data_IF_740856746429
#
_entry.id   IF_740856746429
#
_cell.length_a   1.000
_cell.length_b   1.000
_cell.length_c   1.000
_cell.angle_alpha   90.00
_cell.angle_beta   90.00
_cell.angle_gamma   90.00
#
_symmetry.space_group_name_H-M   'P 1'
#
loop_
_entity.id
_entity.type
_entity.pdbx_description
1 polymer ?
#
# COMPACT_ATOMS: atom_id res chain seq x y z
N UNK A 1 -10.32 17.16 -11.00
CA UNK A 1 -9.34 17.43 -12.23
C UNK A 1 -9.06 16.61 -13.63
N UNK A 2 -9.36 16.39 -14.44
CA UNK A 2 -9.23 15.88 -16.00
C UNK A 2 -8.39 15.24 -16.62
N UNK A 3 -7.63 14.20 -17.29
CA UNK A 3 -6.64 14.56 -18.19
C UNK A 3 -7.03 15.52 -19.17
N UNK A 4 -8.08 16.40 -20.21
CA UNK A 4 -7.29 17.75 -20.59
C UNK A 4 -6.44 18.51 -20.25
N UNK A 5 -6.45 18.52 -18.81
CA UNK A 5 -4.99 19.39 -18.39
C UNK A 5 -4.09 18.94 -18.21
N UNK A 6 -3.88 18.36 -18.07
CA UNK A 6 -2.91 17.21 -18.16
C UNK A 6 -1.65 17.94 -19.07
N UNK A 7 -0.46 17.62 -18.56
CA UNK A 7 0.57 17.27 -19.71
C UNK A 7 0.71 16.11 -20.25
N UNK A 8 1.86 16.28 -21.41
CA UNK A 8 1.58 15.31 -22.52
C UNK A 8 2.48 14.11 -21.81
N UNK A 9 3.38 14.15 -21.06
CA UNK A 9 3.66 12.93 -19.95
C UNK A 9 2.91 12.50 -18.96
N UNK A 10 1.81 13.17 -18.80
CA UNK A 10 0.94 12.99 -17.53
C UNK A 10 -0.18 12.04 -18.20
N UNK A 11 -0.22 11.99 -19.48
CA UNK A 11 -1.62 11.73 -20.68
C UNK A 11 -0.72 10.36 -20.61
N UNK A 12 0.17 10.08 -20.98
CA UNK A 12 0.67 8.77 -20.96
C UNK A 12 0.55 7.96 -20.12
N UNK A 13 1.40 8.79 -18.66
CA UNK A 13 1.12 7.68 -17.52
C UNK A 13 -0.31 7.40 -17.39
N UNK A 14 -0.83 7.82 -17.14
CA UNK A 14 -2.48 7.96 -17.27
C UNK A 14 -3.04 7.03 -18.07
N UNK A 15 -2.85 7.01 -19.26
CA UNK A 15 -3.28 6.01 -20.14
C UNK A 15 -2.57 4.51 -19.67
N UNK A 16 -1.26 4.82 -19.76
CA UNK A 16 -0.50 3.31 -19.15
C UNK A 16 -0.71 2.73 -17.93
N UNK A 17 -1.03 3.33 -17.12
CA UNK A 17 -1.45 2.49 -15.88
C UNK A 17 -2.49 2.69 -15.35
N UNK A 18 -3.91 3.48 -16.11
CA UNK A 18 -4.94 3.68 -15.71
C UNK A 18 -6.31 3.55 -16.89
N UNK A 19 -5.16 3.68 -18.01
CA UNK A 19 -5.95 3.46 -19.49
C UNK A 19 -7.06 4.46 -19.62
N UNK A 20 -6.66 5.56 -19.00
CA UNK A 20 -7.40 6.88 -19.22
C UNK A 20 -7.44 7.83 -20.28
N UNK A 21 -8.36 7.68 -21.11
CA UNK A 21 -7.18 8.63 -22.81
C UNK A 21 -8.24 9.79 -22.64
N UNK A 22 -9.77 9.47 -22.34
CA UNK A 22 -10.65 10.61 -22.65
C UNK A 22 -10.29 11.99 -22.41
N UNK A 23 -10.90 12.62 -22.78
CA UNK A 23 -10.09 14.34 -22.40
C UNK A 23 -11.25 14.69 -20.64
N UNK A 24 -12.23 13.91 -20.73
CA UNK A 24 -13.11 14.15 -19.59
C UNK A 24 -12.72 13.42 -18.47
N UNK A 25 -11.99 12.25 -18.46
CA UNK A 25 -12.00 11.12 -17.86
C UNK A 25 -10.96 11.88 -16.37
N UNK A 26 -11.36 11.39 -15.41
CA UNK A 26 -10.80 11.71 -14.04
C UNK A 26 -9.71 11.53 -13.81
N UNK A 27 -8.55 12.07 -13.33
CA UNK A 27 -7.35 11.62 -13.16
C UNK A 27 -7.36 10.83 -12.19
N UNK A 28 -6.40 10.29 -12.64
CA UNK A 28 -6.25 9.59 -11.17
C UNK A 28 -4.64 9.08 -10.42
N UNK A 29 -4.13 9.47 -9.15
CA UNK A 29 -2.74 9.98 -8.65
C UNK A 29 -2.04 8.40 -8.55
N UNK A 30 -0.71 8.28 -9.59
CA UNK A 30 0.14 7.47 -9.14
C UNK A 30 0.52 6.43 -8.39
N UNK A 31 0.28 7.36 -6.86
CA UNK A 31 0.79 7.34 -5.86
C UNK A 31 0.15 6.58 -4.98
N UNK A 32 -1.00 7.27 -4.83
CA UNK A 32 -1.85 6.22 -3.89
C UNK A 32 -3.24 5.84 -4.93
N UNK A 33 -3.38 5.78 -6.37
CA UNK A 33 -4.34 5.79 -7.18
C UNK A 33 -6.04 6.44 -6.62
N UNK A 34 -5.99 7.24 -6.33
CA UNK A 34 -6.61 8.18 -5.85
C UNK A 34 -7.60 9.21 -6.81
N UNK A 35 -8.55 9.10 -7.03
CA UNK A 35 -9.39 10.37 -8.73
C UNK A 35 -8.86 11.76 -7.68
N UNK A 36 -9.02 12.44 -8.69
CA UNK A 36 -9.05 14.02 -8.58
C UNK A 36 -7.46 14.67 -8.29
N UNK A 37 -6.36 14.38 -8.23
CA UNK A 37 -5.58 14.99 -7.88
C UNK A 37 -4.01 13.69 -8.57
N UNK A 38 -2.71 14.74 -8.86
CA UNK A 38 -1.39 13.98 -9.02
C UNK A 38 -0.67 14.02 -8.05
N UNK A 39 0.49 13.71 -8.35
CA UNK A 39 1.50 13.45 -7.54
C UNK A 39 2.66 14.25 -6.56
N UNK A 40 1.73 15.45 -7.55
CA UNK A 40 2.86 16.80 -6.58
C UNK A 40 1.59 17.46 -5.12
N UNK A 41 0.25 16.99 -5.52
CA UNK A 41 -0.53 17.56 -4.57
C UNK A 41 -1.14 16.11 -4.11
N UNK A 42 -0.09 15.08 -4.40
CA UNK A 42 -1.18 13.94 -3.27
C UNK A 42 -1.02 14.07 -1.63
N UNK A 43 -2.06 13.70 -0.93
CA UNK A 43 -2.16 13.58 0.48
C UNK A 43 -1.68 12.71 0.85
N UNK A 44 -1.21 11.56 0.11
CA UNK A 44 -0.83 10.24 0.92
C UNK A 44 0.72 10.24 1.31
N UNK A 45 1.37 11.29 0.37
CA UNK A 45 3.12 11.25 0.65
C UNK A 45 2.98 12.40 2.16
N UNK A 46 2.36 12.57 2.81
CA UNK A 46 2.60 13.11 4.07
C UNK A 46 1.97 12.06 4.87
N UNK A 47 2.50 12.01 6.01
CA UNK A 47 2.01 10.90 7.32
C UNK A 47 1.20 11.83 7.87
N UNK A 48 0.09 11.36 8.34
CA UNK A 48 -1.06 11.72 9.16
C UNK A 48 -0.50 12.07 10.89
N UNK A 49 0.11 10.91 10.70
CA UNK A 49 0.91 10.90 12.44
C UNK A 49 2.11 11.77 13.04
N UNK A 50 3.50 11.72 11.86
CA UNK A 50 4.34 11.85 12.29
C UNK A 50 4.86 13.44 11.14
N UNK A 51 3.64 13.52 10.54
CA UNK A 51 3.92 14.79 9.39
C UNK A 51 4.91 14.44 8.50
N UNK A 52 5.47 13.30 8.45
CA UNK A 52 7.22 13.19 7.59
C UNK A 52 6.65 12.80 5.94
N UNK A 53 7.45 13.50 5.01
CA UNK A 53 7.13 13.80 3.84
C UNK A 53 7.69 12.71 2.81
N UNK A 54 7.31 11.96 1.93
CA UNK A 54 8.21 11.14 1.38
C UNK A 54 8.88 10.10 2.01
N UNK A 55 8.33 9.83 3.23
CA UNK A 55 9.27 8.61 3.70
C UNK A 55 8.38 7.04 3.76
N UNK A 56 7.57 7.66 4.41
CA UNK A 56 6.34 6.30 4.70
C UNK A 56 4.90 6.94 4.29
N UNK A 57 4.08 6.05 3.83
CA UNK A 57 2.33 5.98 3.93
C UNK A 57 2.02 5.71 5.66
N UNK A 58 0.89 6.57 5.79
CA UNK A 58 0.76 6.71 7.06
C UNK A 58 0.29 5.52 7.89
N UNK A 59 -0.20 4.33 7.05
CA UNK A 59 -0.20 3.06 8.00
C UNK A 59 1.24 2.32 7.97
N UNK A 60 2.07 2.68 7.25
CA UNK A 60 3.85 2.56 7.55
C UNK A 60 4.39 3.14 8.85
N UNK A 61 3.55 4.43 9.57
CA UNK A 61 4.31 5.15 10.44
C UNK A 61 4.83 4.29 11.41
N UNK A 62 6.13 4.62 11.52
CA UNK A 62 7.24 3.98 12.95
C UNK A 62 6.40 4.19 14.44
N UNK A 63 5.53 5.68 14.66
CA UNK A 63 5.39 6.15 15.66
C UNK A 63 3.78 5.34 15.94
N UNK A 64 3.26 4.63 14.53
CA UNK A 64 1.78 3.72 14.96
C UNK A 64 2.28 2.50 15.47
N UNK A 65 3.02 1.78 15.10
CA UNK A 65 3.79 0.77 15.21
C UNK A 65 3.21 0.45 16.99
N UNK A 66 2.73 -1.38 17.14
CA UNK A 66 2.33 -1.80 18.36
C UNK A 66 3.64 -2.57 18.87
N UNK A 67 3.78 -2.23 20.20
CA UNK A 67 4.77 -3.20 21.03
C UNK A 67 4.07 -3.99 21.29
N UNK A 68 5.43 -4.99 20.77
CA UNK A 68 5.38 -6.60 20.61
C UNK A 68 4.75 -7.48 21.79
N UNK A 69 5.17 -6.66 23.22
CA UNK A 69 4.56 -7.15 24.49
C UNK A 69 3.53 -6.88 24.83
N UNK A 70 2.69 -5.46 25.01
CA UNK A 70 1.49 -5.16 25.20
C UNK A 70 0.35 -4.90 24.25
N UNK A 71 1.24 -4.57 22.81
CA UNK A 71 -0.10 -4.00 21.49
C UNK A 71 -0.07 -2.66 21.87
N UNK A 72 0.18 -1.82 22.64
CA UNK A 72 0.08 -0.40 22.71
C UNK A 72 1.55 -0.12 22.00
N UNK A 73 0.53 1.64 21.26
CA UNK A 73 1.56 2.49 20.32
C UNK A 73 2.55 3.19 21.30
N UNK A 74 3.33 3.90 20.63
CA UNK A 74 4.17 4.61 20.88
C UNK A 74 5.92 4.84 21.82
N UNK A 75 5.77 3.02 21.53
CA UNK A 75 6.98 2.85 22.57
C UNK A 75 7.41 1.44 21.61
N UNK A 76 8.14 0.99 21.98
CA UNK A 76 8.97 -0.41 21.71
C UNK A 76 9.12 -1.47 23.23
N UNK A 77 9.11 -3.04 22.89
CA UNK A 77 9.31 -4.15 23.81
C UNK A 77 10.18 -3.34 24.28
N UNK A 78 11.50 -3.11 24.59
CA UNK A 78 12.46 -2.53 25.52
C UNK A 78 12.02 -1.19 26.42
N UNK A 79 11.16 -0.24 25.79
CA UNK A 79 10.65 0.87 26.56
C UNK A 79 9.26 0.18 27.12
N UNK A 80 8.56 -1.38 27.03
CA UNK A 80 7.58 -1.41 27.38
C UNK A 80 7.54 -1.55 28.81
N UNK A 81 6.38 -0.82 30.02
CA UNK A 81 6.04 -0.78 31.16
C UNK A 81 4.75 -1.07 31.39
N UNK A 82 4.43 -1.61 30.49
CA UNK A 82 2.90 -2.70 30.74
C UNK A 82 3.22 -4.14 31.84
N UNK A 83 2.26 -4.02 31.98
CA UNK A 83 2.27 -5.10 33.25
C UNK A 83 1.30 -6.20 31.96
N UNK A 84 0.56 -6.28 30.91
CA UNK A 84 0.11 -6.55 29.97
C UNK A 84 1.16 -7.31 29.22
N UNK A 85 0.70 -8.47 29.08
CA UNK A 85 1.25 -9.37 27.78
C UNK A 85 0.45 -10.10 27.16
N UNK A 86 1.14 -9.85 25.50
CA UNK A 86 -0.10 -10.21 24.57
C UNK A 86 -0.01 -12.11 24.51
N UNK A 87 -1.02 -12.64 24.35
CA UNK A 87 -0.89 -13.97 23.77
C UNK A 87 -0.43 -14.53 22.52
N UNK A 88 0.09 -15.79 22.28
CA UNK A 88 0.61 -15.72 20.60
C UNK A 88 -0.67 -14.99 19.51
N UNK A 89 -1.88 -16.06 19.88
CA UNK A 89 -3.01 -15.24 19.33
C UNK A 89 -3.09 -13.74 18.78
N UNK A 90 -3.04 -13.16 19.92
CA UNK A 90 -2.89 -11.69 20.02
C UNK A 90 -2.02 -10.89 19.25
N UNK A 91 -0.78 -11.42 19.77
CA UNK A 91 0.57 -10.86 18.64
C UNK A 91 0.12 -11.43 16.90
N UNK A 92 0.17 -12.35 16.61
CA UNK A 92 -0.16 -12.60 15.38
C UNK A 92 -1.42 -12.59 14.79
N UNK A 93 -2.24 -11.18 15.31
CA UNK A 93 -3.25 -10.92 14.53
C UNK A 93 -3.11 -9.37 14.38
N UNK A 94 -3.15 -9.26 12.58
CA UNK A 94 -2.91 -8.08 11.80
C UNK A 94 -3.53 -7.32 12.48
N UNK A 95 -3.46 -6.05 12.25
CA UNK A 95 -4.74 -4.73 12.46
C UNK A 95 -5.03 -4.47 11.23
N UNK A 96 -4.04 -4.48 10.07
CA UNK A 96 -4.57 -3.93 8.31
C UNK A 96 -5.30 -4.77 7.52
N UNK A 97 -4.96 -6.15 7.96
CA UNK A 97 -5.69 -6.98 7.23
C UNK A 97 -6.56 -7.80 8.20
N UNK A 98 -6.57 -7.89 9.26
CA UNK A 98 -7.83 -8.18 9.85
C UNK A 98 -7.32 -10.05 10.04
N UNK A 99 -6.43 -10.29 9.75
CA UNK A 99 -6.13 -11.67 9.78
C UNK A 99 -5.03 -12.37 10.85
N UNK A 100 -5.60 -13.52 10.73
CA UNK A 100 -4.49 -13.92 12.22
C UNK A 100 -3.13 -14.87 11.34
N UNK A 101 -2.19 -15.02 11.98
CA UNK A 101 -0.68 -15.77 11.29
C UNK A 101 0.44 -15.18 11.02
N UNK A 102 0.40 -13.64 11.22
CA UNK A 102 1.29 -12.42 10.85
C UNK A 102 1.34 -11.34 11.72
N UNK A 103 2.69 -10.75 11.72
CA UNK A 103 2.39 -9.25 12.77
C UNK A 103 1.76 -8.21 11.33
N UNK A 104 1.93 -6.64 11.72
CA UNK A 104 1.35 -6.09 11.08
C UNK A 104 2.42 -5.56 10.09
N UNK A 105 4.00 -5.77 10.29
CA UNK A 105 5.10 -5.61 9.53
C UNK A 105 5.46 -6.54 8.34
N UNK A 106 4.72 -7.86 8.56
CA UNK A 106 4.75 -9.03 7.34
C UNK A 106 3.47 -8.63 6.51
N UNK A 107 2.69 -7.90 7.05
CA UNK A 107 1.56 -7.69 6.30
C UNK A 107 1.90 -7.19 4.85
N UNK A 108 1.79 -8.09 3.70
CA UNK A 108 1.47 -7.21 2.30
C UNK A 108 0.55 -5.73 1.78
N UNK A 109 -0.51 -5.76 2.83
CA UNK A 109 -0.99 -4.21 2.89
C UNK A 109 -0.28 -3.02 3.43
N UNK A 110 0.95 -3.60 4.09
CA UNK A 110 1.76 -2.30 4.76
C UNK A 110 2.35 -1.72 3.88
N UNK A 111 3.00 -2.25 2.32
CA UNK A 111 3.49 -2.17 1.21
C UNK A 111 2.82 -1.72 0.45
N UNK A 112 1.51 -2.12 0.17
CA UNK A 112 0.78 -1.16 -0.77
C UNK A 112 -0.10 -0.24 -1.29
N UNK A 113 0.33 0.58 -1.59
CA UNK A 113 -0.31 2.83 -1.36
C UNK A 113 -1.77 1.86 -2.55
N UNK A 114 -2.60 0.93 -2.69
CA UNK A 114 -3.71 1.03 -3.40
C UNK A 114 -4.75 0.20 -2.66
N UNK A 115 -6.01 0.23 -2.62
CA UNK A 115 -6.52 -0.55 -1.68
C UNK A 115 -7.53 -1.33 -2.77
N UNK A 116 -7.58 -2.16 -3.76
CA UNK A 116 -8.36 -2.68 -4.62
C UNK A 116 -9.77 -2.93 -4.12
N UNK A 117 -9.91 -3.09 -2.99
CA UNK A 117 -11.61 -3.20 -2.99
C UNK A 117 -12.33 -2.22 -2.86
N UNK A 118 -11.34 -0.97 -3.16
CA UNK A 118 -12.12 0.44 -3.26
C UNK A 118 -12.38 0.80 -4.51
N UNK A 119 -11.69 -0.01 -5.43
CA UNK A 119 -11.47 0.60 -6.86
C UNK A 119 -13.08 0.06 -7.52
N UNK A 120 -13.46 0.82 -7.82
CA UNK A 120 -14.88 0.86 -8.79
C UNK A 120 -14.42 -0.03 -10.36
N UNK A 121 -14.65 -0.71 -10.64
CA UNK A 121 -14.11 -1.38 -12.30
C UNK A 121 -12.94 -1.73 -12.38
N UNK A 122 -11.84 -2.28 -11.54
CA UNK A 122 -10.68 -2.86 -11.48
C UNK A 122 -11.13 -3.66 -12.60
N UNK A 123 -10.54 -3.64 -13.71
CA UNK A 123 -9.97 -4.11 -14.93
C UNK A 123 -9.24 -5.77 -14.59
N UNK A 124 -9.65 -6.57 -14.58
CA UNK A 124 -8.53 -7.92 -14.46
C UNK A 124 -8.08 -8.57 -15.95
N UNK A 125 -6.88 -9.00 -15.45
CA UNK A 125 -6.42 -9.34 -16.95
C UNK A 125 -6.68 -11.21 -16.51
N UNK A 126 -7.34 -11.54 -17.55
CA UNK A 126 -8.05 -13.18 -18.09
C UNK A 126 -6.98 -14.36 -17.12
N UNK A 127 -5.94 -14.04 -17.32
CA UNK A 127 -5.01 -15.21 -16.61
C UNK A 127 -3.87 -14.10 -16.30
N UNK A 128 -2.99 -14.27 -15.31
CA UNK A 128 -1.59 -14.19 -15.12
C UNK A 128 -0.73 -15.64 -15.50
N UNK A 129 -0.10 -15.10 -16.28
CA UNK A 129 1.33 -16.35 -17.18
C UNK A 129 2.43 -16.14 -16.14
N UNK A 130 2.54 -17.17 -15.59
CA UNK A 130 3.66 -17.40 -14.82
C UNK A 130 4.86 -17.42 -15.88
N UNK A 131 6.28 -16.83 -14.81
CA UNK A 131 7.32 -16.70 -15.76
C UNK A 131 8.29 -16.53 -14.39
N UNK A 132 9.44 -16.77 -14.20
CA UNK A 132 10.46 -16.64 -13.21
C UNK A 132 11.35 -15.96 -13.57
N UNK A 133 11.23 -14.85 -13.02
CA UNK A 133 12.87 -14.26 -13.94
C UNK A 133 14.04 -13.94 -13.73
N UNK A 134 14.38 -15.21 -13.08
CA UNK A 134 15.93 -15.90 -12.91
C UNK A 134 16.08 -16.68 -14.07
N UNK A 135 15.11 -18.03 -14.01
CA UNK A 135 15.76 -18.88 -15.12
C UNK A 135 14.29 -18.95 -16.42
N UNK A 136 13.78 -18.00 -16.58
CA UNK A 136 12.66 -17.89 -17.43
C UNK A 136 11.83 -19.23 -17.68
N UNK A 137 11.56 -20.21 -16.68
CA UNK A 137 10.73 -21.08 -16.87
C UNK A 137 9.33 -20.27 -16.49
N UNK A 138 7.76 -21.45 -16.97
CA UNK A 138 6.82 -20.62 -17.09
C UNK A 138 5.98 -21.44 -15.50
N UNK A 139 6.76 -22.22 -15.48
CA UNK A 139 6.14 -23.39 -14.03
C UNK A 139 5.93 -22.79 -12.83
N UNK A 140 7.37 -21.57 -12.13
CA UNK A 140 6.83 -21.21 -10.71
C UNK A 140 6.84 -19.51 -11.10
N UNK A 141 6.73 -18.63 -9.70
CA UNK A 141 7.27 -17.37 -9.54
C UNK A 141 8.44 -17.38 -9.69
N UNK A 142 8.99 -16.36 -9.38
CA UNK A 142 10.55 -16.01 -9.10
C UNK A 142 11.20 -15.98 -7.88
N UNK A 143 10.50 -15.90 -7.03
CA UNK A 143 10.42 -16.05 -5.59
C UNK A 143 10.28 -17.43 -4.86
N UNK A 144 9.74 -18.72 -6.09
CA UNK A 144 9.69 -20.00 -5.93
C UNK A 144 10.79 -20.80 -6.28
N UNK A 145 11.46 -19.99 -7.08
CA UNK A 145 12.71 -20.46 -8.07
C UNK A 145 13.46 -21.50 -6.95
#
# INVERSE_FOLDING_TARGET
MTVRYLSAIEKELQEKYWGLSQPNDVVRCIICAHEGHMEQTCPSRTCKHCQARDEHFSHACPMQRRCFRCGERGHDQQGCRSKRVLSESERLFCELCLEPGHVDEDCSYLWRTFALEKMLNLKKVATLRRGCYECGTDRHWGDDC
#
